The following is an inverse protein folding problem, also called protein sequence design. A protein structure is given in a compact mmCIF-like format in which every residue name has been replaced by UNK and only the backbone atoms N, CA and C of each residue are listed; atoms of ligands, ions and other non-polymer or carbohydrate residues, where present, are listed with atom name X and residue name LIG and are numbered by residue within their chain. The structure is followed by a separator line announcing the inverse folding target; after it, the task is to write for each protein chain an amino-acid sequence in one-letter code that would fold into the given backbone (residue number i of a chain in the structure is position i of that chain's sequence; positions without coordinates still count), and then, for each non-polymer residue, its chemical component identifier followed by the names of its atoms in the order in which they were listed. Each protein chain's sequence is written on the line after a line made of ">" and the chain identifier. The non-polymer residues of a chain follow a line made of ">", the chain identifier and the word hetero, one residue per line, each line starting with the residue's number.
data_IF_180576242267
#
_entry.id   IF_180576242267
#
_cell.length_a   1.000
_cell.length_b   1.000
_cell.length_c   1.000
_cell.angle_alpha   90.00
_cell.angle_beta   90.00
_cell.angle_gamma   90.00
#
_symmetry.space_group_name_H-M   'P 1'
#
loop_
_entity.id
_entity.type
_entity.pdbx_description
1 polymer ?
#
# COMPACT_ATOMS: atom_id res chain seq x y z
N UNK A 1 42.09 67.71 -34.34
CA UNK A 1 40.49 67.26 -34.18
C UNK A 1 40.57 65.65 -34.41
N UNK A 2 40.60 64.88 -33.54
CA UNK A 2 40.34 63.07 -33.66
C UNK A 2 39.55 62.97 -32.53
N UNK A 3 38.69 62.21 -32.93
CA UNK A 3 37.32 62.08 -31.59
C UNK A 3 37.64 60.67 -31.36
N UNK A 4 38.23 60.26 -30.19
CA UNK A 4 38.67 58.91 -29.61
C UNK A 4 37.06 58.09 -28.78
N UNK A 5 36.37 57.01 -29.94
CA UNK A 5 35.28 56.26 -29.30
C UNK A 5 35.98 55.39 -28.42
N UNK A 6 35.91 55.78 -27.07
CA UNK A 6 35.55 54.40 -26.11
C UNK A 6 34.44 53.33 -26.60
N UNK A 7 34.91 52.15 -26.79
CA UNK A 7 33.68 51.42 -26.58
C UNK A 7 33.60 50.03 -25.54
N UNK A 8 32.57 50.47 -24.55
CA UNK A 8 32.60 49.69 -23.46
C UNK A 8 32.44 48.17 -24.47
N UNK A 9 33.11 47.25 -23.77
CA UNK A 9 32.59 46.05 -23.87
C UNK A 9 32.05 45.84 -22.14
N UNK A 10 30.62 45.26 -22.66
CA UNK A 10 29.56 44.46 -21.65
C UNK A 10 30.20 43.09 -21.94
N UNK A 11 30.60 42.22 -20.73
CA UNK A 11 30.74 41.02 -20.30
C UNK A 11 29.67 40.28 -19.73
N UNK A 12 29.05 40.05 -21.03
CA UNK A 12 27.70 39.05 -20.29
C UNK A 12 28.16 37.98 -19.77
N UNK A 13 28.26 37.47 -18.62
CA UNK A 13 28.37 36.53 -18.08
C UNK A 13 27.06 35.38 -18.03
N UNK A 14 27.16 34.60 -18.51
CA UNK A 14 26.05 33.41 -18.87
C UNK A 14 26.44 32.47 -18.22
N UNK A 15 25.41 32.93 -16.36
CA UNK A 15 25.22 31.50 -15.47
C UNK A 15 24.32 30.73 -16.64
N UNK A 16 25.07 29.38 -16.75
CA UNK A 16 24.25 28.09 -17.17
C UNK A 16 23.84 27.42 -15.99
N UNK A 17 22.53 27.66 -15.70
CA UNK A 17 22.05 26.71 -14.64
C UNK A 17 21.99 25.67 -15.02
N UNK A 18 22.66 24.55 -14.55
CA UNK A 18 22.85 23.32 -14.75
C UNK A 18 21.76 22.93 -14.07
N UNK A 19 20.57 22.64 -14.87
CA UNK A 19 19.33 21.83 -14.20
C UNK A 19 19.87 20.13 -14.11
N UNK A 20 19.95 20.15 -13.27
CA UNK A 20 20.46 18.33 -13.00
C UNK A 20 18.42 17.93 -13.13
N UNK A 21 18.60 17.49 -14.22
CA UNK A 21 16.89 16.69 -14.28
C UNK A 21 17.24 15.27 -13.68
N UNK A 22 16.82 15.13 -12.31
CA UNK A 22 16.34 13.77 -11.73
C UNK A 22 16.13 13.19 -12.61
N UNK A 23 16.73 12.71 -13.29
CA UNK A 23 16.23 11.45 -14.01
C UNK A 23 15.29 10.51 -13.31
N UNK A 24 14.29 10.47 -12.64
CA UNK A 24 13.36 9.55 -12.32
C UNK A 24 13.45 8.28 -12.83
N UNK A 25 14.57 7.40 -12.77
CA UNK A 25 14.60 6.18 -13.10
C UNK A 25 13.18 5.38 -12.74
N UNK A 26 12.60 5.32 -13.93
CA UNK A 26 11.43 4.47 -14.39
C UNK A 26 12.01 3.15 -13.87
N UNK A 27 11.38 2.59 -12.65
CA UNK A 27 12.51 0.94 -12.52
C UNK A 27 12.09 -0.06 -13.73
N UNK A 28 12.54 0.02 -14.54
CA UNK A 28 12.77 -0.78 -15.55
C UNK A 28 11.89 -2.23 -15.57
N UNK A 29 10.56 -2.55 -16.21
CA UNK A 29 10.42 -4.07 -15.51
C UNK A 29 9.44 -4.50 -14.70
N UNK A 30 8.81 -3.74 -13.91
CA UNK A 30 7.82 -4.10 -12.88
C UNK A 30 6.87 -2.84 -12.66
N UNK A 31 5.44 -3.36 -13.27
CA UNK A 31 4.43 -3.26 -13.05
C UNK A 31 3.56 -2.66 -11.52
N UNK A 32 4.37 -2.88 -10.13
CA UNK A 32 4.05 -2.61 -9.65
C UNK A 32 4.54 -1.89 -8.47
N UNK A 33 4.14 -1.21 -8.00
CA UNK A 33 4.84 -0.48 -6.31
C UNK A 33 4.85 -1.03 -5.27
N UNK A 34 5.73 -0.46 -4.18
CA UNK A 34 5.92 -0.54 -3.14
C UNK A 34 5.35 0.58 -2.41
N UNK A 35 4.03 -0.42 -1.32
CA UNK A 35 3.86 0.98 -0.20
C UNK A 35 3.99 0.36 1.02
N UNK A 36 2.96 0.97 1.93
CA UNK A 36 3.34 0.23 3.42
C UNK A 36 1.52 0.42 3.76
N UNK A 37 1.28 -0.52 4.71
CA UNK A 37 0.24 -1.03 5.30
C UNK A 37 0.75 0.05 6.81
N UNK A 38 -0.10 0.78 6.62
CA UNK A 38 -0.29 1.58 8.15
C UNK A 38 -0.05 1.05 9.36
N UNK A 39 -0.75 0.14 9.29
CA UNK A 39 -1.04 -1.03 10.64
C UNK A 39 0.50 -1.04 11.16
N UNK A 40 1.56 -1.44 10.55
CA UNK A 40 2.95 -1.74 10.89
C UNK A 40 3.14 -0.17 11.65
N UNK A 41 2.31 0.84 11.95
CA UNK A 41 2.50 1.92 12.97
C UNK A 41 1.64 2.36 13.95
N UNK A 42 0.59 1.16 13.97
CA UNK A 42 -0.41 1.18 14.52
C UNK A 42 -0.16 2.35 16.03
N UNK A 43 1.04 1.76 16.74
CA UNK A 43 1.18 2.51 17.94
C UNK A 43 1.64 3.89 17.91
N UNK A 44 1.53 4.74 16.78
CA UNK A 44 1.82 5.84 16.47
C UNK A 44 0.63 6.88 16.16
N UNK A 45 0.48 8.08 16.02
CA UNK A 45 -1.09 8.71 15.69
C UNK A 45 -0.78 8.84 14.31
N UNK A 46 -1.43 8.90 13.17
CA UNK A 46 -1.18 9.09 11.58
C UNK A 46 -0.39 9.71 11.12
N UNK A 47 -0.39 11.71 11.80
CA UNK A 47 0.86 12.08 12.03
C UNK A 47 2.17 11.72 12.28
N UNK A 48 2.33 11.52 13.39
CA UNK A 48 3.90 10.82 13.65
C UNK A 48 4.01 9.39 12.46
N UNK A 49 3.27 8.41 12.17
CA UNK A 49 2.99 7.44 11.43
C UNK A 49 3.75 8.04 9.73
N UNK A 50 2.81 9.15 9.62
CA UNK A 50 3.65 9.69 8.04
C UNK A 50 4.58 9.98 7.82
N UNK A 51 5.40 10.90 9.27
CA UNK A 51 6.92 11.07 9.40
C UNK A 51 7.56 10.04 8.68
N UNK A 52 7.22 8.83 9.92
CA UNK A 52 7.96 7.37 9.29
C UNK A 52 7.85 7.35 8.26
N UNK A 53 6.97 6.93 7.79
CA UNK A 53 6.53 6.83 6.08
C UNK A 53 7.32 7.83 5.11
N UNK A 54 7.33 8.91 5.52
CA UNK A 54 8.47 9.89 4.68
C UNK A 54 9.74 9.66 4.98
N UNK A 55 10.27 9.50 6.16
CA UNK A 55 11.78 8.82 6.26
C UNK A 55 12.22 7.77 5.66
N UNK A 56 11.36 6.77 5.35
CA UNK A 56 11.29 5.30 4.65
C UNK A 56 11.74 5.86 3.21
N UNK A 57 11.21 6.93 2.28
CA UNK A 57 11.40 6.59 1.30
C UNK A 57 10.14 6.66 0.29
N UNK A 58 9.14 5.36 0.82
CA UNK A 58 7.96 4.92 0.54
C UNK A 58 6.66 6.26 0.35
N UNK A 59 6.56 6.36 -0.89
CA UNK A 59 5.23 7.36 -1.31
C UNK A 59 3.83 6.82 -1.53
N UNK A 60 3.71 5.45 -1.42
CA UNK A 60 2.46 4.95 -1.27
C UNK A 60 1.69 4.33 -0.04
N UNK A 61 0.53 4.20 0.74
CA UNK A 61 0.08 3.82 2.11
C UNK A 61 -1.12 3.56 1.45
N UNK A 62 -1.40 2.19 2.46
CA UNK A 62 -2.50 1.97 2.62
C UNK A 62 -2.76 1.75 4.37
N UNK A 63 -4.13 3.01 4.15
CA UNK A 63 -4.43 3.42 5.77
C UNK A 63 -5.53 2.44 5.97
N UNK A 64 -5.19 2.12 7.39
CA UNK A 64 -6.58 1.58 8.22
C UNK A 64 -7.30 2.12 9.37
N UNK A 65 -8.26 1.99 9.63
CA UNK A 65 -9.60 2.74 9.85
C UNK A 65 -9.19 2.52 11.79
N UNK A 66 -9.61 3.30 12.08
CA UNK A 66 -9.00 3.51 13.47
C UNK A 66 -7.89 4.26 14.43
N UNK A 67 -6.78 4.34 13.70
CA UNK A 67 -5.47 4.80 13.89
C UNK A 67 -5.73 6.59 14.48
N UNK A 68 -5.55 6.53 15.60
CA UNK A 68 -5.30 7.83 16.15
C UNK A 68 -4.92 8.91 15.28
N UNK A 69 -5.40 10.34 14.95
CA UNK A 69 -4.71 11.59 13.83
C UNK A 69 -3.91 12.46 14.45
N UNK A 70 -3.82 13.02 15.27
CA UNK A 70 -2.92 13.33 16.11
C UNK A 70 -2.39 14.91 15.86
N UNK A 71 -1.93 15.25 15.80
CA UNK A 71 -1.72 16.96 15.83
C UNK A 71 -2.43 18.00 16.58
N UNK A 72 -3.32 18.40 15.63
CA UNK A 72 -4.23 19.43 16.07
C UNK A 72 -5.66 18.69 15.80
N UNK A 73 -5.74 18.04 14.96
CA UNK A 73 -6.92 16.91 14.94
C UNK A 73 -7.39 15.57 15.99
N UNK A 74 -8.52 15.82 16.05
CA UNK A 74 -9.08 14.57 16.96
C UNK A 74 -9.68 13.85 16.55
N UNK A 75 -10.21 12.37 17.53
CA UNK A 75 -10.53 11.16 17.16
C UNK A 75 -9.62 10.19 16.09
N UNK A 76 -10.60 9.91 15.73
CA UNK A 76 -9.42 8.33 14.57
C UNK A 76 -9.66 8.51 13.03
N UNK A 77 -8.81 7.90 12.14
CA UNK A 77 -9.20 7.87 10.93
C UNK A 77 -10.65 6.93 10.80
N UNK A 78 -11.22 7.79 10.09
CA UNK A 78 -12.39 6.42 9.23
C UNK A 78 -13.24 7.61 8.70
N UNK A 79 -14.70 6.80 8.70
CA UNK A 79 -15.65 7.74 7.61
C UNK A 79 -16.37 9.04 8.95
N UNK A 80 -15.97 8.60 10.43
CA UNK A 80 -16.65 10.07 10.85
C UNK A 80 -15.60 11.25 11.16
N UNK A 81 -14.64 10.98 10.08
CA UNK A 81 -13.58 11.97 10.42
C UNK A 81 -14.69 13.75 10.17
N UNK A 82 -14.21 14.50 10.54
CA UNK A 82 -14.50 16.03 9.99
C UNK A 82 -14.14 15.95 8.26
N UNK A 83 -15.18 17.18 7.52
CA UNK A 83 -14.49 17.57 6.13
C UNK A 83 -12.86 17.91 6.39
N UNK A 84 -12.49 19.04 7.33
CA UNK A 84 -12.05 19.63 7.70
C UNK A 84 -10.74 18.99 8.11
N UNK A 85 -10.75 17.73 8.71
CA UNK A 85 -9.78 16.47 9.28
C UNK A 85 -9.17 16.02 8.25
N UNK A 86 -10.27 15.62 7.02
CA UNK A 86 -9.72 14.97 5.45
C UNK A 86 -8.56 16.11 5.02
N UNK A 87 -9.38 17.12 4.76
CA UNK A 87 -8.66 18.00 4.21
C UNK A 87 -7.15 18.45 4.97
N UNK A 88 -7.06 18.50 6.00
CA UNK A 88 -5.71 18.48 6.91
C UNK A 88 -4.96 17.52 6.19
N UNK A 89 -5.26 16.03 6.39
CA UNK A 89 -4.69 15.14 5.92
C UNK A 89 -4.35 15.31 4.38
N UNK A 90 -5.46 15.58 3.57
CA UNK A 90 -4.51 15.33 1.84
C UNK A 90 -4.01 16.52 2.04
N UNK A 91 -3.86 17.47 2.71
CA UNK A 91 -2.39 18.80 2.33
C UNK A 91 -1.49 18.30 3.04
N UNK A 92 -1.33 17.40 4.34
CA UNK A 92 0.20 16.55 4.81
C UNK A 92 0.95 15.93 4.13
N UNK A 93 -0.32 15.10 3.15
CA UNK A 93 -0.22 13.89 1.97
C UNK A 93 1.00 14.72 0.60
N UNK A 94 0.14 15.74 0.34
CA UNK A 94 0.03 16.41 -0.42
C UNK A 94 2.02 17.01 -0.23
N UNK A 95 2.18 17.37 1.24
CA UNK A 95 3.10 18.19 1.10
C UNK A 95 4.62 17.50 1.33
N UNK A 96 4.29 15.77 1.47
CA UNK A 96 5.15 14.91 1.35
C UNK A 96 5.11 14.47 0.35
N UNK A 97 4.30 14.27 -1.04
CA UNK A 97 4.13 13.69 -2.43
C UNK A 97 3.49 12.05 -2.01
N UNK A 98 3.19 11.88 -0.60
CA UNK A 98 2.86 10.44 -0.36
C UNK A 98 1.39 10.39 -0.81
N UNK A 99 0.59 9.44 -1.39
CA UNK A 99 -0.45 8.80 -1.44
C UNK A 99 -1.25 8.10 -0.85
N UNK A 100 -2.42 8.28 -0.85
CA UNK A 100 -2.86 7.10 0.30
C UNK A 100 -3.90 6.60 -1.09
N UNK A 101 -3.59 4.93 -1.27
CA UNK A 101 -3.78 4.62 -2.49
C UNK A 101 -5.01 3.54 -1.97
N UNK A 102 -5.17 3.26 -0.89
CA UNK A 102 -5.94 2.24 -0.13
C UNK A 102 -6.44 2.77 1.02
N UNK A 103 -7.41 2.16 1.80
CA UNK A 103 -7.73 1.84 3.32
C UNK A 103 -8.00 -0.11 3.40
N UNK A 104 -7.60 -0.32 4.92
CA UNK A 104 -7.93 -1.81 4.90
C UNK A 104 -7.45 -1.96 6.36
N UNK A 105 -7.77 -2.98 6.75
CA UNK A 105 -8.67 -4.32 6.63
C UNK A 105 -9.74 -3.97 7.08
N UNK A 106 -10.99 -3.75 6.61
CA UNK A 106 -12.30 -3.51 7.08
C UNK A 106 -13.10 -4.50 7.15
N UNK A 107 -14.25 -4.76 7.61
CA UNK A 107 -15.29 -5.26 7.77
C UNK A 107 -16.63 -4.78 8.62
N UNK A 108 -16.81 -3.88 7.34
CA UNK A 108 -18.22 -3.38 7.14
C UNK A 108 -19.25 -4.08 7.70
N UNK A 109 -20.54 -4.01 8.63
CA UNK A 109 -21.41 -4.48 8.72
C UNK A 109 -22.87 -4.55 8.05
N UNK A 110 -23.12 -3.39 7.60
CA UNK A 110 -24.37 -2.71 6.87
C UNK A 110 -24.24 -2.10 5.75
N UNK A 111 -25.03 -2.13 4.95
CA UNK A 111 -24.97 -1.28 3.73
C UNK A 111 -24.85 -0.11 3.80
N UNK A 112 -25.27 0.57 5.33
CA UNK A 112 -24.95 1.81 4.67
C UNK A 112 -23.44 2.02 5.69
N UNK A 113 -22.98 1.12 6.44
CA UNK A 113 -21.37 1.60 6.54
C UNK A 113 -20.76 1.25 5.18
N UNK A 114 -20.90 0.29 4.61
CA UNK A 114 -19.88 0.01 3.15
C UNK A 114 -20.63 1.84 1.98
N UNK A 115 -21.69 1.98 2.29
CA UNK A 115 -21.66 3.40 1.44
C UNK A 115 -20.77 4.57 2.29
N UNK A 116 -20.80 4.48 3.69
CA UNK A 116 -19.84 5.61 4.43
C UNK A 116 -18.24 5.47 4.06
N UNK A 117 -18.31 3.85 3.99
CA UNK A 117 -16.86 3.67 3.64
C UNK A 117 -15.98 4.41 1.69
N UNK A 118 -17.04 3.21 1.00
CA UNK A 118 -17.59 3.89 -0.14
C UNK A 118 -16.88 5.55 -0.63
N UNK A 119 -17.59 6.39 0.05
CA UNK A 119 -17.32 7.48 0.22
C UNK A 119 -16.49 8.19 0.92
N UNK A 120 -16.00 7.98 2.19
CA UNK A 120 -14.46 8.42 2.47
C UNK A 120 -13.77 7.65 1.87
N UNK A 121 -13.20 6.44 0.70
CA UNK A 121 -12.46 6.01 -0.16
C UNK A 121 -12.40 7.29 -1.83
N UNK A 122 -13.56 7.20 -1.40
CA UNK A 122 -13.96 8.37 -3.11
C UNK A 122 -13.16 9.85 -2.96
N UNK A 123 -13.54 10.80 -1.77
CA UNK A 123 -13.14 11.54 -0.78
C UNK A 123 -11.51 11.40 -0.99
N UNK A 124 -10.99 10.57 -0.37
CA UNK A 124 -9.42 10.82 -0.36
C UNK A 124 -8.90 10.18 -1.33
N UNK A 125 -9.55 9.90 -2.60
CA UNK A 125 -8.74 9.61 -3.39
C UNK A 125 -7.86 8.01 -3.86
N UNK A 126 -8.49 7.16 -3.19
CA UNK A 126 -8.06 5.89 -2.93
C UNK A 126 -8.49 4.88 -4.21
N UNK A 127 -7.70 4.09 -4.66
CA UNK A 127 -8.02 3.35 -5.75
C UNK A 127 -8.67 2.25 -5.81
N UNK A 128 -8.38 1.11 -4.22
CA UNK A 128 -9.03 0.62 -3.61
C UNK A 128 -9.80 0.59 -2.47
N UNK A 129 -10.21 -0.68 -1.88
CA UNK A 129 -10.58 -0.87 -0.52
C UNK A 129 -10.21 -2.07 -0.39
N UNK A 130 -9.54 -2.90 0.95
CA UNK A 130 -9.02 -3.87 1.26
C UNK A 130 -10.07 -4.28 2.46
N UNK A 131 -10.63 -5.38 2.08
CA UNK A 131 -12.13 -5.84 3.57
C UNK A 131 -12.27 -6.90 3.00
N UNK A 132 -12.97 -7.73 4.05
CA UNK A 132 -13.41 -9.20 4.51
C UNK A 132 -14.96 -9.39 4.69
N UNK A 133 -15.53 -8.41 3.15
CA UNK A 133 -17.40 -8.39 3.62
C UNK A 133 -17.85 -9.93 3.55
N UNK A 134 -18.78 -9.93 4.37
CA UNK A 134 -19.71 -11.26 4.82
C UNK A 134 -20.28 -11.84 3.64
N UNK A 135 -20.33 -13.09 3.77
CA UNK A 135 -20.72 -14.16 2.66
C UNK A 135 -22.03 -13.33 2.10
N UNK A 136 -22.94 -13.37 2.72
CA UNK A 136 -24.02 -12.67 2.26
C UNK A 136 -23.98 -11.31 1.46
N UNK A 137 -22.98 -10.45 1.84
CA UNK A 137 -22.84 -8.82 1.57
C UNK A 137 -22.10 -8.82 0.00
N UNK A 138 -21.94 -10.19 -1.03
CA UNK A 138 -21.03 -10.02 -1.85
C UNK A 138 -21.80 -9.06 -3.24
N UNK A 139 -23.20 -9.22 -3.49
CA UNK A 139 -23.59 -8.88 -4.69
C UNK A 139 -23.81 -7.73 -4.52
N UNK A 140 -24.30 -7.12 -2.69
CA UNK A 140 -24.31 -5.80 -2.54
C UNK A 140 -22.59 -5.00 -2.50
N UNK A 141 -21.76 -5.85 -1.90
CA UNK A 141 -20.37 -4.79 -2.61
C UNK A 141 -20.01 -4.60 -3.65
N UNK A 142 -20.20 -5.59 -4.50
CA UNK A 142 -20.07 -6.00 -6.17
C UNK A 142 -20.44 -4.78 -6.85
N UNK A 143 -22.40 -4.54 -6.41
CA UNK A 143 -22.60 -3.40 -7.18
C UNK A 143 -22.07 -2.31 -6.48
N UNK A 144 -22.14 -1.59 -5.09
CA UNK A 144 -21.53 -0.50 -4.76
C UNK A 144 -19.79 0.02 -5.20
N UNK A 145 -19.18 -1.48 -5.38
CA UNK A 145 -18.06 -1.35 -5.91
C UNK A 145 -17.82 -0.24 -7.36
N UNK A 146 -18.74 -1.07 -8.13
CA UNK A 146 -19.22 -0.50 -9.58
C UNK A 146 -19.42 0.65 -9.88
N UNK A 147 -20.60 1.24 -8.58
CA UNK A 147 -20.92 2.51 -8.68
C UNK A 147 -20.24 3.18 -8.25
N UNK A 148 -19.02 3.00 -7.02
CA UNK A 148 -18.36 4.05 -6.88
C UNK A 148 -16.77 4.31 -7.75
N UNK A 149 -16.59 3.39 -9.05
CA UNK A 149 -15.14 2.94 -9.34
C UNK A 149 -14.26 2.73 -8.87
N UNK A 150 -14.54 1.81 -7.37
CA UNK A 150 -13.61 1.57 -6.50
C UNK A 150 -13.45 -0.01 -6.41
N UNK A 151 -12.87 -1.02 -6.48
CA UNK A 151 -12.78 -2.32 -6.35
C UNK A 151 -12.55 -2.42 -5.35
N UNK A 152 -13.15 -4.05 -4.84
CA UNK A 152 -12.84 -4.15 -3.28
C UNK A 152 -11.89 -5.58 -3.30
N UNK A 153 -10.92 -5.66 -2.62
CA UNK A 153 -9.46 -6.49 -2.80
C UNK A 153 -10.01 -7.44 -1.43
N UNK A 154 -10.54 -8.50 -1.60
CA UNK A 154 -10.34 -9.46 -0.23
C UNK A 154 -9.72 -9.86 0.55
N UNK A 155 -9.01 -9.39 1.61
CA UNK A 155 -7.72 -9.97 2.65
C UNK A 155 -7.94 -11.42 2.90
N UNK A 156 -6.89 -11.53 3.41
CA UNK A 156 -6.44 -12.93 3.61
C UNK A 156 -5.86 -13.39 5.20
N UNK A 157 -6.92 -13.67 6.34
CA UNK A 157 -6.46 -13.82 7.78
C UNK A 157 -6.32 -15.50 8.03
N UNK A 158 -5.48 -15.12 8.81
CA UNK A 158 -5.76 -17.35 9.39
C UNK A 158 -6.69 -17.43 9.38
N UNK A 159 -6.89 -18.71 9.75
CA UNK A 159 -7.78 -19.34 10.65
C UNK A 159 -7.84 -19.09 11.89
N UNK A 160 -9.20 -18.77 12.28
CA UNK A 160 -10.45 -19.40 11.65
C UNK A 160 -11.53 -18.40 10.83
N UNK A 161 -10.39 -17.37 10.26
CA UNK A 161 -11.05 -16.48 9.40
C UNK A 161 -11.86 -17.32 7.87
N UNK A 162 -12.69 -16.43 7.70
CA UNK A 162 -13.34 -17.49 6.23
C UNK A 162 -12.65 -17.38 4.81
N UNK A 163 -11.51 -16.85 4.83
CA UNK A 163 -11.41 -15.73 3.98
C UNK A 163 -9.35 -16.71 3.98
N UNK A 164 -9.50 -17.19 4.34
CA UNK A 164 -7.62 -18.07 5.05
C UNK A 164 -7.10 -18.85 3.51
N UNK A 165 -8.17 -19.12 2.71
CA UNK A 165 -7.81 -19.94 1.82
C UNK A 165 -8.36 -19.26 0.27
N UNK A 166 -7.60 -19.54 -0.54
CA UNK A 166 -7.64 -18.53 -1.87
C UNK A 166 -8.73 -19.15 -2.58
N UNK A 167 -9.04 -20.30 -2.40
CA UNK A 167 -10.21 -20.56 -3.24
C UNK A 167 -11.78 -20.30 -2.22
N UNK A 168 -11.38 -19.62 -0.95
CA UNK A 168 -12.55 -18.95 -0.40
C UNK A 168 -13.17 -17.38 -1.11
N UNK A 169 -11.39 -16.88 -1.66
CA UNK A 169 -11.73 -15.54 -2.18
C UNK A 169 -12.03 -15.60 -3.62
N UNK A 170 -11.68 -17.02 -4.50
CA UNK A 170 -12.27 -17.25 -5.67
C UNK A 170 -13.78 -17.21 -5.51
N UNK A 171 -14.08 -17.86 -4.54
CA UNK A 171 -15.88 -18.06 -4.41
C UNK A 171 -16.71 -16.75 -4.14
N UNK A 172 -16.06 -15.95 -3.82
CA UNK A 172 -16.33 -14.47 -3.72
C UNK A 172 -16.23 -13.73 -4.95
N UNK A 173 -14.83 -14.18 -5.77
CA UNK A 173 -14.90 -13.05 -6.83
C UNK A 173 -15.31 -13.97 -7.85
N UNK A 174 -16.18 -14.78 -8.00
CA UNK A 174 -17.24 -15.68 -9.01
C UNK A 174 -18.37 -15.07 -9.58
N UNK A 175 -18.54 -14.20 -10.53
CA UNK A 175 -19.80 -12.74 -10.49
C UNK A 175 -19.49 -11.88 -10.04
N UNK A 176 -18.75 -11.73 -9.43
CA UNK A 176 -18.16 -9.92 -9.01
C UNK A 176 -17.20 -9.56 -9.74
N UNK A 177 -17.65 -9.05 -10.86
CA UNK A 177 -16.23 -7.89 -11.42
C UNK A 177 -15.80 -7.01 -10.59
N UNK A 178 -16.43 -6.48 -9.85
CA UNK A 178 -15.40 -5.80 -8.47
C UNK A 178 -14.75 -5.73 -7.69
N UNK A 179 -14.73 -7.23 -7.22
CA UNK A 179 -14.31 -7.84 -6.17
C UNK A 179 -12.72 -8.68 -6.67
N UNK A 180 -12.29 -8.38 -5.87
CA UNK A 180 -10.41 -9.07 -6.44
C UNK A 180 -10.23 -9.84 -4.99
N UNK A 181 -8.67 -9.87 -4.92
CA UNK A 181 -7.87 -10.17 -3.67
C UNK A 181 -6.65 -8.87 -3.55
N UNK A 182 -6.73 -8.99 -2.09
CA UNK A 182 -5.71 -8.60 -1.16
C UNK A 182 -5.13 -9.75 -1.01
N UNK A 183 -3.56 -10.17 -1.39
CA UNK A 183 -3.06 -11.43 -1.21
C UNK A 183 -1.50 -10.78 0.00
N UNK A 184 -2.22 -11.48 1.13
CA UNK A 184 -0.97 -11.63 2.29
C UNK A 184 -0.23 -12.87 2.20
N UNK A 185 0.73 -12.47 1.86
CA UNK A 185 1.47 -13.73 1.46
C UNK A 185 2.02 -14.44 3.35
N UNK A 186 2.17 -13.81 4.38
CA UNK A 186 2.44 -14.42 5.46
C UNK A 186 1.39 -14.87 6.04
N UNK A 187 0.27 -14.70 5.68
CA UNK A 187 -1.08 -14.90 6.32
C UNK A 187 -1.25 -16.09 5.58
N UNK A 188 -1.29 -16.65 4.12
CA UNK A 188 -1.03 -18.10 3.60
C UNK A 188 0.06 -18.54 4.55
N UNK A 189 1.25 -18.02 4.66
CA UNK A 189 2.17 -19.13 5.15
C UNK A 189 2.18 -19.72 6.69
N UNK A 190 1.47 -18.98 7.12
CA UNK A 190 0.94 -19.37 8.15
C UNK A 190 -0.28 -20.12 8.41
N UNK A 191 -0.56 -20.17 7.50
CA UNK A 191 -1.82 -21.60 7.63
C UNK A 191 -1.22 -22.83 6.79
N UNK A 192 0.28 -22.89 6.66
CA UNK A 192 1.07 -24.16 5.58
C UNK A 192 0.53 -23.96 4.07
N UNK A 193 0.31 -22.84 4.06
CA UNK A 193 0.12 -22.44 2.37
C UNK A 193 0.97 -21.55 2.10
N UNK A 194 2.07 -22.11 0.38
CA UNK A 194 2.70 -21.93 -0.35
C UNK A 194 2.37 -20.63 -1.05
N UNK A 195 2.46 -19.29 -0.46
CA UNK A 195 2.12 -18.01 -1.06
C UNK A 195 2.36 -18.20 -2.40
N UNK A 196 3.46 -18.63 -3.04
CA UNK A 196 3.67 -18.88 -4.92
C UNK A 196 2.77 -19.72 -5.35
N UNK A 197 2.13 -20.58 -5.15
CA UNK A 197 0.62 -21.59 -5.12
C UNK A 197 -0.61 -20.74 -4.80
N UNK A 198 -0.62 -19.94 -3.76
CA UNK A 198 -1.68 -19.48 -4.31
C UNK A 198 -1.75 -17.69 -4.48
N UNK A 199 -0.91 -17.37 -5.35
CA UNK A 199 -0.97 -16.28 -5.72
C UNK A 199 -1.14 -16.63 -7.38
N UNK A 200 -0.92 -18.12 -7.78
CA UNK A 200 -1.38 -18.72 -9.21
C UNK A 200 -2.54 -18.93 -8.98
N UNK A 201 -3.26 -19.62 -7.91
CA UNK A 201 -4.77 -19.54 -8.05
C UNK A 201 -5.72 -18.31 -8.15
N UNK A 202 -4.94 -17.23 -7.87
CA UNK A 202 -5.80 -16.42 -7.75
C UNK A 202 -5.37 -15.72 -8.93
N UNK A 203 -4.75 -15.68 -9.66
CA UNK A 203 -4.15 -14.97 -11.33
C UNK A 203 -5.05 -14.36 -11.52
N UNK A 204 -4.75 -13.08 -12.01
CA UNK A 204 -5.50 -12.52 -12.78
C UNK A 204 -6.73 -11.57 -11.77
N UNK A 205 -6.74 -11.65 -11.01
CA UNK A 205 -7.44 -11.16 -9.45
C UNK A 205 -6.67 -11.13 -8.70
N UNK A 206 -5.50 -10.72 -8.45
CA UNK A 206 -5.15 -9.57 -7.35
C UNK A 206 -4.83 -8.34 -7.87
N UNK A 207 -5.25 -7.54 -6.80
CA UNK A 207 -5.58 -6.02 -6.68
C UNK A 207 -4.49 -5.22 -6.09
N UNK A 208 -4.55 -6.04 -4.76
CA UNK A 208 -3.14 -5.41 -3.56
C UNK A 208 -2.63 -6.71 -3.28
N UNK A 209 -1.41 -6.45 -2.40
CA UNK A 209 -0.81 -7.42 -1.45
C UNK A 209 -0.12 -7.03 -0.05
N UNK A 210 -0.03 -8.00 0.78
CA UNK A 210 0.78 -7.48 1.85
C UNK A 210 2.21 -8.49 1.72
N UNK A 211 3.15 -7.63 1.96
CA UNK A 211 4.64 -7.93 1.98
C UNK A 211 4.85 -8.13 3.04
N UNK A 212 4.77 -9.50 3.69
CA UNK A 212 5.24 -10.04 5.12
C UNK A 212 6.08 -10.69 5.30
N UNK A 213 6.47 -11.14 6.35
CA UNK A 213 7.41 -12.13 6.74
C UNK A 213 7.38 -12.55 7.91
N UNK A 214 7.36 -14.04 8.32
CA UNK A 214 6.97 -14.47 9.10
C UNK A 214 8.41 -15.40 10.30
N UNK A 215 8.28 -15.93 11.43
CA UNK A 215 9.27 -16.96 11.87
C UNK A 215 9.30 -18.01 11.44
N UNK A 216 8.20 -18.98 11.44
CA UNK A 216 7.84 -20.05 11.36
C UNK A 216 6.61 -20.46 10.85
N UNK A 217 7.01 -21.62 9.40
CA UNK A 217 5.70 -21.56 8.56
C UNK A 217 4.93 -23.01 9.43
N UNK A 218 3.66 -22.78 8.71
CA UNK A 218 2.52 -23.57 9.36
C UNK A 218 2.11 -23.34 10.75
N UNK A 219 2.61 -22.15 11.22
CA UNK A 219 2.00 -22.03 12.46
C UNK A 219 0.76 -20.42 12.21
N UNK A 220 -0.41 -20.29 12.89
CA UNK A 220 -1.49 -19.54 12.69
C UNK A 220 -1.02 -18.58 13.93
N UNK A 221 0.16 -18.62 14.89
CA UNK A 221 0.51 -17.05 15.65
C UNK A 221 1.80 -17.42 15.72
N UNK A 222 2.43 -17.63 14.68
CA UNK A 222 3.89 -17.27 14.05
C UNK A 222 4.02 -15.89 14.09
N UNK A 223 5.31 -15.71 14.39
CA UNK A 223 5.40 -13.58 14.68
C UNK A 223 5.69 -13.12 13.64
N UNK A 224 5.83 -12.09 13.17
CA UNK A 224 6.31 -10.77 11.80
C UNK A 224 7.90 -10.94 12.21
N UNK A 225 8.75 -10.95 11.42
CA UNK A 225 9.97 -10.81 11.29
C UNK A 225 10.27 -9.57 9.53
N UNK A 226 11.44 -9.28 10.17
CA UNK A 226 11.84 -8.37 8.96
C UNK A 226 11.40 -9.38 7.81
N UNK A 227 11.39 -8.45 6.67
CA UNK A 227 11.43 -9.40 5.35
C UNK A 227 12.56 -9.86 4.62
N UNK A 228 12.72 -10.94 4.47
CA UNK A 228 14.25 -11.80 4.56
C UNK A 228 14.60 -12.18 5.30
N UNK A 229 14.18 -12.36 6.45
CA UNK A 229 14.69 -12.61 7.61
C UNK A 229 13.76 -14.56 8.57
N UNK A 230 12.44 -14.29 7.51
CA UNK A 230 11.86 -15.43 7.91
C UNK A 230 11.97 -16.37 6.99
N UNK A 231 10.70 -17.28 6.90
CA UNK A 231 10.48 -18.64 5.75
C UNK A 231 9.91 -18.04 4.69
N UNK A 232 9.53 -16.98 4.16
CA UNK A 232 8.73 -16.99 2.78
C UNK A 232 9.60 -16.63 2.00
N UNK A 233 9.84 -17.44 0.94
CA UNK A 233 10.70 -17.28 -0.57
C UNK A 233 10.15 -16.07 -1.20
N UNK A 234 10.61 -14.52 -0.35
CA UNK A 234 10.39 -13.34 -1.50
C UNK A 234 10.70 -13.16 -2.57
N UNK A 235 11.74 -13.61 -3.23
CA UNK A 235 12.07 -13.38 -4.52
C UNK A 235 11.40 -14.11 -5.33
N UNK A 236 10.87 -15.23 -4.81
CA UNK A 236 9.95 -16.30 -5.69
C UNK A 236 8.62 -15.66 -5.98
N UNK A 237 7.87 -14.98 -4.90
CA UNK A 237 6.88 -14.44 -4.95
C UNK A 237 6.85 -13.01 -6.03
N UNK A 238 7.81 -12.13 -5.44
CA UNK A 238 8.01 -10.93 -6.67
C UNK A 238 8.07 -11.36 -8.15
N UNK A 239 8.91 -12.57 -7.82
CA UNK A 239 9.16 -12.84 -9.49
C UNK A 239 7.63 -13.31 -10.13
N UNK A 240 6.60 -14.08 -9.41
CA UNK A 240 5.67 -14.80 -9.65
C UNK A 240 4.30 -13.09 -9.82
N UNK A 241 4.62 -12.44 -9.09
CA UNK A 241 3.83 -10.97 -9.04
C UNK A 241 4.28 -10.35 -10.57
N UNK A 242 5.16 -10.33 -10.73
CA UNK A 242 6.04 -9.58 -11.95
C UNK A 242 5.20 -10.57 -13.82
N UNK A 243 5.35 -12.05 -13.06
CA UNK A 243 5.15 -12.72 -14.07
C UNK A 243 3.18 -12.53 -14.11
N UNK A 244 2.44 -12.15 -13.46
CA UNK A 244 1.56 -12.18 -13.65
C UNK A 244 0.80 -10.46 -14.03
N UNK A 245 1.86 -9.97 -14.59
CA UNK A 245 1.86 -8.43 -14.75
C UNK A 245 0.86 -7.72 -13.71
N UNK A 246 1.42 -7.77 -12.48
CA UNK A 246 0.68 -6.98 -11.42
C UNK A 246 1.27 -5.55 -11.64
N UNK A 247 -0.09 -4.84 -10.93
CA UNK A 247 0.16 -3.19 -11.48
C UNK A 247 0.10 -2.68 -9.83
N UNK A 248 -0.60 -3.69 -8.78
CA UNK A 248 -1.34 -3.01 -7.69
C UNK A 248 0.26 -2.72 -6.79
N UNK A 249 -0.65 -2.10 -5.44
CA UNK A 249 0.33 -2.03 -4.57
C UNK A 249 0.57 -3.22 -3.75
N UNK A 250 2.17 -3.44 -3.52
CA UNK A 250 2.55 -4.56 -2.68
C UNK A 250 3.13 -3.71 -1.19
N UNK A 251 2.01 -3.85 -0.25
CA UNK A 251 2.45 -3.33 0.78
C UNK A 251 2.83 -3.95 2.26
N UNK A 252 4.18 -3.22 2.33
CA UNK A 252 4.51 -3.55 3.74
C UNK A 252 3.82 -3.39 4.66
N UNK A 253 3.76 -4.72 5.69
CA UNK A 253 2.57 -4.91 6.76
C UNK A 253 3.79 -5.81 7.63
N UNK A 254 4.20 -5.17 8.78
CA UNK A 254 4.96 -5.55 9.94
C UNK A 254 5.10 -5.23 11.17
N UNK A 255 4.34 -6.63 11.98
CA UNK A 255 3.74 -6.38 12.89
C UNK A 255 4.46 -6.94 13.87
N UNK A 256 5.73 -6.10 13.95
CA UNK A 256 6.95 -6.68 14.82
C UNK A 256 7.02 -5.14 15.57
N UNK A 257 8.25 -5.50 16.80
CA UNK A 257 9.52 -3.99 16.84
C UNK A 257 8.45 -2.83 16.93
N UNK A 258 7.15 -2.83 17.45
CA UNK A 258 6.37 -1.86 17.18
C UNK A 258 6.35 -0.34 17.44
N UNK A 259 7.03 0.12 18.26
CA UNK A 259 7.87 1.22 18.91
C UNK A 259 9.22 1.57 17.96
N UNK A 260 9.87 0.83 17.60
CA UNK A 260 11.32 0.98 16.93
C UNK A 260 11.42 -0.12 15.45
N UNK A 261 10.14 0.08 14.88
CA UNK A 261 10.49 -0.78 13.54
C UNK A 261 10.34 0.30 12.35
N UNK A 262 10.76 1.52 12.48
CA UNK A 262 11.01 2.31 11.05
C UNK A 262 12.31 1.54 10.40
N UNK A 263 13.27 1.17 11.15
CA UNK A 263 14.48 0.34 10.53
C UNK A 263 14.06 -0.86 9.88
N UNK A 264 13.12 -1.35 10.20
CA UNK A 264 12.87 -2.55 9.89
C UNK A 264 12.09 -2.65 8.27
N UNK A 265 11.16 -1.51 8.16
CA UNK A 265 11.13 -0.72 7.05
C UNK A 265 11.64 -0.28 6.07
N UNK A 266 12.57 0.32 6.62
CA UNK A 266 13.80 0.89 5.40
C UNK A 266 14.87 -0.60 4.84
N UNK A 267 14.82 -1.05 5.94
CA UNK A 267 15.84 -2.42 5.58
C UNK A 267 15.03 -3.19 4.52
N UNK A 268 13.32 -3.66 4.38
CA UNK A 268 12.85 -4.03 3.58
C UNK A 268 12.64 -3.43 2.48
N UNK A 269 12.81 -1.90 2.19
CA UNK A 269 12.38 -0.85 1.28
C UNK A 269 13.84 -1.46 0.51
N UNK A 270 14.86 -1.78 1.02
CA UNK A 270 16.47 -1.43 0.47
C UNK A 270 16.60 -2.85 0.01
N UNK A 271 16.08 -4.04 0.68
CA UNK A 271 15.74 -5.36 -0.09
C UNK A 271 14.97 -5.44 -1.21
N UNK A 272 13.35 -5.04 -1.37
CA UNK A 272 13.19 -4.99 -2.08
C UNK A 272 13.46 -3.97 -3.65
N UNK A 273 13.93 -3.29 -3.03
CA UNK A 273 14.48 -2.77 -4.25
C UNK A 273 15.45 -2.89 -4.47
N UNK A 274 16.85 -4.04 -4.10
CA UNK A 274 17.42 -4.95 -4.76
C UNK A 274 17.18 -6.14 -5.75
N UNK A 275 16.31 -7.13 -4.72
CA UNK A 275 15.27 -8.07 -5.57
C UNK A 275 14.71 -7.21 -6.87
N UNK A 276 13.91 -6.35 -6.51
CA UNK A 276 13.33 -6.24 -8.42
C UNK A 276 14.83 -5.63 -9.45
N UNK A 277 15.73 -5.12 -8.77
CA UNK A 277 16.59 -5.07 -9.97
C UNK A 277 17.16 -6.31 -10.32
N UNK A 278 17.04 -7.38 -9.68
CA UNK A 278 17.39 -8.35 -10.36
C UNK A 278 16.63 -9.24 -11.03
N UNK A 279 15.17 -8.81 -11.66
CA UNK A 279 14.44 -9.21 -11.66
C UNK A 279 14.04 -8.77 -13.16
N UNK A 280 14.59 -9.57 -14.25
CA UNK A 280 15.01 -9.60 -15.85
C UNK A 280 13.51 -9.55 -16.40
#
# INVERSE_FOLDING_TARGET
>A
MKKILLGLACLALLFSAAFTTQHKTERAGIGYKLGIQMYTFRMFTFVNALNKVDSSGIKDIEQYIGQKLGGDMQGNFGPQMSAEDRAKIKMMLHAKGIRMVAMGVIVPRTKADWIKTFDLAKDMGMSYITAEPLKNQWDMVDSLAGIYHIPVAIHDHPKPNVYWHPDSVLAAIKGHKNIGACADIGHWARNGLNPVACMKILEGHIIGAHLKDIVTFNDTHARDTVVSKGVIDIPAALAELKRQHFKGILSIEHESNWYHNLPDVIFTRQYFDAQVAMLK
#
